data_IF_083964347625
#
_entry.id   IF_083964347625
#
_cell.length_a   1.000
_cell.length_b   1.000
_cell.length_c   1.000
_cell.angle_alpha   90.00
_cell.angle_beta   90.00
_cell.angle_gamma   90.00
#
_symmetry.space_group_name_H-M   'P 1'
#
loop_
_entity.id
_entity.type
_entity.pdbx_description
1 polymer ?
#
# COMPACT_ATOMS: atom_id res chain seq x y z
N UNK A 1 19.00 -14.17 -0.34
CA UNK A 1 17.83 -13.29 -1.06
C UNK A 1 17.77 -13.69 -2.21
N UNK A 2 16.57 -14.44 -2.29
CA UNK A 2 15.99 -14.02 -3.47
C UNK A 2 15.55 -12.58 -3.91
N UNK A 3 15.99 -12.11 -4.74
CA UNK A 3 15.22 -10.47 -4.90
C UNK A 3 13.95 -10.33 -5.77
N UNK A 4 13.13 -10.94 -5.19
CA UNK A 4 11.43 -10.44 -5.28
C UNK A 4 11.54 -9.65 -5.74
N UNK A 5 10.90 -9.26 -7.49
CA UNK A 5 10.99 -7.85 -8.22
C UNK A 5 9.45 -7.48 -7.15
N UNK A 6 9.55 -5.82 -7.13
CA UNK A 6 8.22 -5.33 -6.78
C UNK A 6 7.71 -4.29 -7.56
N UNK A 7 6.28 -4.47 -7.66
CA UNK A 7 5.65 -3.54 -8.13
C UNK A 7 4.55 -2.79 -6.88
N UNK A 8 4.53 -1.31 -7.33
CA UNK A 8 3.96 -0.93 -6.63
C UNK A 8 2.92 0.45 -7.03
N UNK A 9 1.89 0.17 -6.83
CA UNK A 9 0.36 1.06 -7.47
C UNK A 9 0.12 1.98 -6.53
N UNK A 10 0.37 3.20 -6.90
CA UNK A 10 -0.04 4.31 -6.51
C UNK A 10 -0.71 5.06 -7.15
N UNK A 11 -1.28 6.35 -6.12
CA UNK A 11 -1.85 7.29 -6.74
C UNK A 11 -2.71 7.91 -5.65
N UNK A 12 -3.35 9.30 -6.06
CA UNK A 12 -4.47 9.46 -4.94
C UNK A 12 -5.44 8.90 -4.82
N UNK A 13 -6.09 8.51 -3.36
CA UNK A 13 -7.00 7.81 -3.44
C UNK A 13 -8.57 7.80 -4.40
N UNK A 14 -9.20 6.70 -4.31
CA UNK A 14 -10.10 6.46 -5.48
C UNK A 14 -9.68 6.76 -7.05
N UNK A 15 -8.74 6.55 -7.23
CA UNK A 15 -7.86 6.58 -8.56
C UNK A 15 -7.78 5.41 -9.19
N UNK A 16 -8.16 4.24 -8.84
CA UNK A 16 -8.58 2.89 -9.19
C UNK A 16 -7.46 2.11 -8.80
N UNK A 17 -6.68 2.23 -8.14
CA UNK A 17 -5.39 1.61 -7.28
C UNK A 17 -6.27 0.26 -7.10
N UNK A 18 -6.92 -0.24 -6.61
CA UNK A 18 -7.67 -1.49 -5.86
C UNK A 18 -8.00 -1.98 -7.23
N UNK A 19 -8.36 -1.82 -8.23
CA UNK A 19 -8.99 -2.57 -10.01
C UNK A 19 -7.67 -2.60 -10.57
N UNK A 20 -6.78 -1.28 -10.85
CA UNK A 20 -5.21 -2.34 -10.61
C UNK A 20 -4.96 -3.54 -10.72
N UNK A 21 -4.58 -3.28 -9.09
CA UNK A 21 -3.83 -4.45 -8.22
C UNK A 21 -4.74 -5.60 -8.50
N UNK A 22 -6.07 -5.94 -9.52
CA UNK A 22 -7.20 -7.21 -9.20
C UNK A 22 -6.46 -7.20 -10.49
N UNK A 23 -6.16 -6.44 -11.47
CA UNK A 23 -5.76 -6.99 -12.75
C UNK A 23 -4.84 -7.83 -12.89
N UNK A 24 -3.15 -6.95 -11.96
CA UNK A 24 -2.90 -7.39 -11.64
C UNK A 24 -2.39 -8.77 -11.16
N UNK A 25 -2.85 -8.50 -10.21
CA UNK A 25 -2.85 -10.42 -9.48
C UNK A 25 -3.68 -11.22 -10.08
N UNK A 26 -4.25 -11.12 -11.56
CA UNK A 26 -4.64 -12.12 -12.49
C UNK A 26 -3.49 -12.56 -13.34
N UNK A 27 -2.26 -12.18 -13.18
CA UNK A 27 -0.79 -12.82 -13.68
C UNK A 27 -0.51 -13.73 -12.75
N UNK A 28 0.05 -14.86 -13.29
CA UNK A 28 0.16 -16.03 -12.34
C UNK A 28 1.54 -15.76 -11.77
N UNK A 29 2.58 -14.75 -12.19
CA UNK A 29 3.60 -14.56 -10.98
C UNK A 29 3.24 -13.84 -9.89
N UNK A 30 2.23 -12.54 -10.06
CA UNK A 30 2.21 -11.11 -9.56
C UNK A 30 1.48 -11.85 -7.93
N UNK A 31 1.85 -11.69 -7.19
CA UNK A 31 0.82 -12.20 -5.82
C UNK A 31 0.54 -9.96 -5.52
N UNK A 32 -1.14 -9.77 -5.30
CA UNK A 32 -1.06 -8.16 -4.64
C UNK A 32 -1.39 -8.09 -3.32
N UNK A 33 -1.01 -7.45 -2.83
CA UNK A 33 -1.01 -7.45 -1.44
C UNK A 33 -2.38 -6.51 -0.74
N UNK A 34 -3.06 -6.53 0.11
CA UNK A 34 -4.32 -5.22 0.26
C UNK A 34 -3.44 -4.39 0.91
N UNK A 35 -4.11 -3.25 1.34
CA UNK A 35 -3.34 -1.66 1.34
C UNK A 35 -2.65 -2.01 2.68
N UNK A 36 -1.23 -1.89 2.89
CA UNK A 36 -0.36 -2.34 3.51
C UNK A 36 -0.19 -1.39 4.75
N UNK A 37 -0.04 0.01 3.74
CA UNK A 37 0.15 0.99 4.52
C UNK A 37 1.36 1.59 5.61
N UNK A 38 2.56 0.51 4.57
CA UNK A 38 3.71 0.68 5.36
C UNK A 38 4.72 1.78 5.22
N UNK A 39 4.51 2.68 3.99
CA UNK A 39 5.45 4.36 4.03
C UNK A 39 3.81 4.95 5.28
N UNK A 40 4.69 5.83 5.75
CA UNK A 40 3.78 6.83 6.51
C UNK A 40 3.38 6.08 7.44
N UNK A 41 2.72 4.79 8.30
CA UNK A 41 2.30 4.31 9.29
C UNK A 41 2.69 3.87 9.74
N UNK A 42 3.77 2.76 9.28
CA UNK A 42 4.71 1.38 10.33
C UNK A 42 6.22 2.16 9.57
N UNK A 43 6.30 2.92 8.97
CA UNK A 43 8.23 3.21 8.47
C UNK A 43 8.07 4.51 8.22
N UNK A 44 8.91 5.71 8.48
CA UNK A 44 8.86 6.90 8.21
C UNK A 44 10.41 7.01 7.72
N UNK A 45 10.64 8.41 6.88
CA UNK A 45 12.13 8.69 6.45
C UNK A 45 13.27 8.94 7.47
N UNK A 46 12.56 9.27 8.93
CA UNK A 46 13.18 8.83 10.21
C UNK A 46 13.97 8.44 10.83
N UNK A 47 13.11 7.02 10.54
CA UNK A 47 13.52 5.99 11.14
C UNK A 47 14.23 4.91 9.77
N UNK A 48 14.65 5.67 8.81
CA UNK A 48 15.58 4.67 7.85
C UNK A 48 16.98 4.51 8.20
N UNK A 49 17.46 4.23 9.22
CA UNK A 49 18.60 4.15 9.71
C UNK A 49 18.42 3.37 11.00
N UNK A 50 17.61 3.25 11.66
CA UNK A 50 17.18 2.57 12.75
C UNK A 50 17.21 0.84 12.50
N UNK A 51 18.00 0.48 13.88
CA UNK A 51 18.00 -1.00 13.93
C UNK A 51 17.21 -1.24 14.49
N UNK A 52 16.10 -2.08 14.42
CA UNK A 52 14.92 -2.47 15.80
C UNK A 52 15.39 -3.86 16.26
N UNK A 53 14.95 -3.35 17.41
CA UNK A 53 15.25 -4.54 18.29
C UNK A 53 14.41 -5.90 17.57
N UNK A 54 14.66 -7.52 18.55
CA UNK A 54 13.91 -8.18 18.24
C UNK A 54 12.40 -8.17 18.57
N UNK A 55 12.35 -7.80 19.60
CA UNK A 55 10.50 -7.31 19.83
C UNK A 55 10.33 -6.33 19.58
N UNK A 56 10.59 -5.53 19.09
CA UNK A 56 10.12 -4.48 17.52
C UNK A 56 10.12 -5.15 16.09
N UNK A 57 10.87 -5.34 15.61
CA UNK A 57 10.84 -6.39 14.99
C UNK A 57 9.85 -7.13 14.62
N UNK A 58 9.68 -8.21 15.83
CA UNK A 58 8.10 -9.00 15.86
C UNK A 58 7.03 -8.72 15.82
N UNK A 59 6.93 -7.31 16.86
CA UNK A 59 5.38 -6.74 16.57
C UNK A 59 5.35 -6.17 15.19
N UNK A 60 6.08 -5.50 14.57
CA UNK A 60 6.55 -4.75 13.21
C UNK A 60 5.63 -6.23 12.12
N UNK A 61 6.45 -6.94 11.79
CA UNK A 61 5.95 -8.25 11.33
C UNK A 61 4.78 -8.49 11.60
N UNK A 62 4.44 -9.14 12.57
CA UNK A 62 3.08 -9.66 13.01
C UNK A 62 1.84 -8.80 12.73
N UNK A 63 2.36 -7.02 13.06
CA UNK A 63 1.23 -6.10 12.25
C UNK A 63 0.96 -6.15 10.68
N UNK A 64 2.21 -6.42 9.76
CA UNK A 64 1.93 -6.53 8.35
C UNK A 64 1.15 -7.80 8.39
N UNK A 65 1.48 -9.04 8.66
CA UNK A 65 0.21 -10.25 8.93
C UNK A 65 -0.54 -10.36 9.01
N UNK A 66 -1.28 -9.33 10.11
CA UNK A 66 -2.49 -8.07 10.71
C UNK A 66 -3.23 -8.18 9.42
N UNK A 67 -2.47 -6.96 8.81
CA UNK A 67 -3.08 -6.24 7.73
C UNK A 67 -3.16 -7.22 6.26
N UNK A 68 -2.40 -7.84 6.15
CA UNK A 68 -2.54 -8.88 5.16
C UNK A 68 -3.71 -9.49 5.04
N UNK A 69 -4.19 -10.06 6.57
CA UNK A 69 -5.09 -11.05 6.76
C UNK A 69 -6.48 -10.66 6.84
N UNK A 70 -6.75 -9.64 7.77
CA UNK A 70 -7.86 -8.94 7.86
C UNK A 70 -8.07 -6.97 7.28
N UNK A 71 -7.11 -6.71 7.05
CA UNK A 71 -7.17 -5.34 5.96
C UNK A 71 -6.53 -4.25 7.38
N UNK A 72 -6.55 -3.05 6.74
CA UNK A 72 -6.22 -2.21 7.95
C UNK A 72 -7.15 -1.67 8.56
N UNK A 73 -7.74 -1.71 9.20
CA UNK A 73 -9.58 -1.28 9.41
C UNK A 73 -9.18 -2.59 11.40
N UNK A 74 -8.80 -3.69 10.85
CA UNK A 74 -9.06 -4.97 11.95
C UNK A 74 -8.03 -5.60 11.95
N UNK A 75 -7.14 -4.18 12.90
CA UNK A 75 -5.62 -4.61 13.20
C UNK A 75 -6.02 -4.93 14.77
N UNK A 76 -7.31 -5.81 15.47
CA UNK A 76 -6.97 -5.75 17.02
C UNK A 76 -6.32 -6.58 17.55
N UNK A 77 -5.92 -7.65 17.08
CA UNK A 77 -5.04 -8.86 17.37
C UNK A 77 -3.85 -9.17 16.53
N UNK A 78 -2.63 -8.24 16.37
CA UNK A 78 -1.41 -9.05 15.29
C UNK A 78 -0.58 -9.89 16.14
N UNK A 79 -1.13 -10.40 17.64
CA UNK A 79 0.16 -10.91 18.52
C UNK A 79 -0.32 -12.86 18.16
N UNK A 80 -1.39 -12.85 17.24
CA UNK A 80 -1.74 -13.79 16.42
C UNK A 80 -0.77 -14.44 15.72
N UNK A 81 0.27 -13.56 15.56
CA UNK A 81 1.21 -14.01 14.33
C UNK A 81 2.33 -13.55 15.08
N UNK A 82 2.55 -13.65 16.00
CA UNK A 82 4.13 -13.27 16.67
C UNK A 82 5.09 -14.64 16.86
N UNK A 83 4.71 -16.03 16.88
CA UNK A 83 5.28 -17.13 16.82
C UNK A 83 5.63 -17.24 15.50
N UNK A 84 4.64 -17.13 14.34
CA UNK A 84 5.40 -17.02 12.79
C UNK A 84 6.76 -16.00 13.03
N UNK A 85 6.16 -14.65 13.42
CA UNK A 85 7.18 -13.33 12.99
C UNK A 85 8.68 -13.71 14.25
N UNK A 86 8.66 -14.34 15.52
CA UNK A 86 9.91 -14.44 15.82
C UNK A 86 10.85 -15.99 14.98
N UNK A 87 9.80 -16.75 14.13
CA UNK A 87 10.50 -18.14 13.34
C UNK A 87 11.08 -16.77 12.45
N UNK A 88 10.71 -16.20 11.88
CA UNK A 88 11.32 -14.96 10.62
C UNK A 88 12.39 -14.20 10.53
N UNK A 89 12.71 -13.58 11.73
CA UNK A 89 13.35 -12.88 12.48
C UNK A 89 14.86 -13.47 13.06
N UNK A 90 14.63 -14.29 13.68
CA UNK A 90 15.94 -14.96 14.04
C UNK A 90 16.83 -14.38 14.82
N UNK A 91 17.20 -12.69 15.74
CA UNK A 91 18.13 -12.29 16.20
C UNK A 91 18.57 -11.92 15.44
N UNK A 92 18.18 -10.99 14.67
CA UNK A 92 19.25 -10.46 13.32
C UNK A 92 18.75 -8.68 13.40
N UNK A 93 19.72 -8.15 13.77
CA UNK A 93 19.99 -6.34 13.81
C UNK A 93 19.39 -6.26 11.98
N UNK A 94 17.49 -6.03 11.89
CA UNK A 94 16.94 -5.62 11.01
C UNK A 94 16.27 -4.19 11.20
N UNK A 95 16.44 -3.50 9.93
CA UNK A 95 15.63 -2.27 9.80
C UNK A 95 14.45 -2.43 9.70
N UNK A 96 13.24 -1.85 9.39
CA UNK A 96 12.11 -1.44 9.30
C UNK A 96 11.80 -2.32 8.09
N UNK A 97 12.23 -1.65 6.66
CA UNK A 97 12.66 -1.61 5.23
C UNK A 97 12.98 -3.16 5.08
N UNK A 98 14.06 -3.82 5.64
CA UNK A 98 14.33 -4.92 5.64
C UNK A 98 13.29 -6.01 6.04
N UNK A 99 12.60 -5.78 7.34
CA UNK A 99 11.29 -6.64 8.07
C UNK A 99 10.94 -6.59 6.95
N UNK A 100 10.02 -5.06 5.95
CA UNK A 100 8.98 -5.33 5.14
C UNK A 100 9.53 -5.93 3.61
N UNK A 101 10.57 -5.85 3.17
CA UNK A 101 11.30 -6.69 2.35
C UNK A 101 11.17 -8.56 2.53
N UNK A 102 11.20 -8.38 3.67
CA UNK A 102 10.78 -9.98 3.72
C UNK A 102 9.90 -10.92 4.00
N UNK A 103 8.63 -9.62 4.56
CA UNK A 103 7.32 -9.92 4.40
C UNK A 103 6.92 -10.01 3.10
N UNK A 104 6.81 -8.97 2.20
CA UNK A 104 6.71 -9.14 1.01
C UNK A 104 7.41 -10.58 0.40
N UNK A 105 8.68 -10.82 0.42
CA UNK A 105 9.29 -12.08 0.23
C UNK A 105 8.38 -13.37 0.42
N UNK A 106 8.57 -13.48 1.62
CA UNK A 106 7.63 -14.97 2.16
C UNK A 106 6.11 -14.97 1.68
N UNK A 107 5.19 -13.80 1.67
CA UNK A 107 4.09 -13.79 1.32
C UNK A 107 3.98 -14.04 -0.20
N UNK A 108 4.79 -13.60 -0.63
CA UNK A 108 4.62 -13.65 -2.74
C UNK A 108 5.47 -14.89 -2.80
N UNK A 109 6.56 -15.76 -2.29
CA UNK A 109 7.29 -17.14 -2.13
C UNK A 109 5.74 -18.23 -1.84
N UNK A 110 5.18 -17.85 -0.64
CA UNK A 110 3.54 -18.64 -0.10
C UNK A 110 3.12 -19.13 -1.17
N UNK A 111 2.59 -17.91 -2.03
CA UNK A 111 1.87 -17.86 -2.78
C UNK A 111 2.40 -18.37 -4.40
N UNK A 112 3.60 -19.11 -4.42
CA UNK A 112 4.23 -19.24 -5.59
C UNK A 112 4.65 -17.93 -6.77
N UNK A 113 4.46 -17.10 -6.02
CA UNK A 113 4.54 -16.03 -7.11
C UNK A 113 6.01 -15.27 -7.05
N UNK A 114 6.64 -14.54 -7.98
CA UNK A 114 7.91 -14.37 -8.31
C UNK A 114 7.40 -12.03 -7.86
N UNK A 115 6.74 -12.04 -8.22
CA UNK A 115 6.28 -10.24 -8.32
C UNK A 115 5.90 -10.40 -6.91
N UNK A 116 5.95 -9.29 -6.53
CA UNK A 116 5.37 -8.52 -5.06
C UNK A 116 4.72 -7.33 -5.63
N UNK A 117 3.32 -7.12 -5.60
CA UNK A 117 2.45 -5.59 -5.63
C UNK A 117 1.85 -5.01 -4.70
N UNK A 118 2.62 -4.13 -3.95
CA UNK A 118 1.71 -3.45 -2.86
C UNK A 118 0.77 -2.30 -3.74
N UNK A 119 -0.33 -2.36 -3.35
CA UNK A 119 -1.30 -1.56 -4.14
C UNK A 119 -1.93 -0.21 -3.05
N UNK A 120 -1.28 0.35 -2.07
CA UNK A 120 -1.37 1.13 -1.52
C UNK A 120 -1.49 2.48 -2.13
N UNK A 121 -2.40 3.10 -2.30
CA UNK A 121 -2.66 4.49 -3.37
C UNK A 121 -1.39 5.62 -2.36
N UNK A 122 -1.47 6.04 -1.02
CA UNK A 122 -0.70 6.92 -0.20
C UNK A 122 0.47 6.62 -0.72
N UNK A 123 1.31 6.00 -1.08
CA UNK A 123 2.29 5.31 -1.45
C UNK A 123 3.01 6.57 -2.53
N UNK A 124 2.16 6.81 -3.27
CA UNK A 124 2.19 8.38 -4.03
C UNK A 124 3.06 9.38 -3.46
N UNK A 125 2.90 9.75 -2.10
CA UNK A 125 4.10 10.78 -1.13
C UNK A 125 5.02 10.02 -0.94
N UNK A 126 5.45 9.15 -1.46
CA UNK A 126 6.79 8.41 -0.71
C UNK A 126 7.45 7.24 -2.24
N UNK A 127 7.28 7.75 -3.01
CA UNK A 127 8.10 7.30 -4.48
C UNK A 127 9.52 7.69 -4.38
N UNK A 128 10.25 8.73 -3.85
CA UNK A 128 11.03 8.70 -3.52
C UNK A 128 12.11 7.87 -2.76
N UNK A 129 11.43 7.57 -1.54
CA UNK A 129 11.78 6.27 -0.64
C UNK A 129 11.63 5.14 -1.44
N UNK A 130 10.46 4.93 -2.25
CA UNK A 130 10.39 3.42 -3.09
C UNK A 130 11.62 2.93 -3.77
N UNK A 131 11.91 4.39 -4.73
CA UNK A 131 13.29 4.35 -6.02
C UNK A 131 14.18 4.04 -5.05
N UNK A 132 14.57 4.78 -3.77
CA UNK A 132 16.10 4.28 -3.45
C UNK A 132 16.13 3.47 -2.54
N UNK A 133 15.12 2.73 -1.93
CA UNK A 133 15.42 1.41 -1.00
C UNK A 133 14.90 0.20 -1.74
N UNK A 134 14.28 0.22 -2.98
CA UNK A 134 13.84 -0.81 -4.12
C UNK A 134 14.18 -0.40 -5.67
N UNK A 135 15.39 -0.80 -6.06
CA UNK A 135 16.22 -0.57 -7.07
C UNK A 135 15.66 -0.96 -8.38
N UNK A 136 14.94 -2.24 -8.13
CA UNK A 136 14.07 -2.93 -9.34
C UNK A 136 12.59 -2.69 -9.33
N UNK A 137 12.67 -1.72 -8.32
CA UNK A 137 10.85 -1.83 -8.20
C UNK A 137 10.77 -1.39 -9.29
N UNK A 138 9.24 -1.14 -10.08
CA UNK A 138 8.19 -0.41 -11.09
C UNK A 138 7.14 0.16 -9.95
N UNK A 139 6.86 1.37 -10.38
CA UNK A 139 5.87 2.05 -10.05
C UNK A 139 4.80 2.41 -10.91
N UNK A 140 3.16 2.26 -10.61
CA UNK A 140 2.34 2.33 -12.01
C UNK A 140 1.21 3.55 -10.77
N UNK A 141 1.68 4.80 -11.53
CA UNK A 141 0.88 5.81 -11.12
C UNK A 141 -0.49 6.29 -11.53
N UNK A 142 -1.62 5.64 -10.56
CA UNK A 142 -3.03 5.88 -11.12
C UNK A 142 -3.26 7.34 -11.02
N UNK A 143 -3.86 8.27 -12.00
CA UNK A 143 -4.13 9.46 -12.28
C UNK A 143 -5.67 9.23 -12.32
N UNK A 144 -6.37 10.33 -11.66
CA UNK A 144 -7.84 10.53 -12.12
C UNK A 144 -8.52 12.28 -12.00
N UNK A 145 -9.52 12.29 -13.00
CA UNK A 145 -9.85 13.28 -12.89
C UNK A 145 -10.36 13.51 -11.34
N UNK A 146 -9.92 14.90 -10.98
CA UNK A 146 -10.11 15.65 -9.45
C UNK A 146 -11.78 15.53 -9.07
N UNK A 147 -12.71 15.71 -10.22
CA UNK A 147 -13.97 15.98 -10.10
C UNK A 147 -14.65 14.49 -9.34
N UNK A 148 -14.20 13.42 -9.87
CA UNK A 148 -14.78 12.13 -10.37
C UNK A 148 -14.25 11.53 -9.21
N UNK A 149 -13.03 12.06 -8.49
CA UNK A 149 -12.36 11.47 -6.91
C UNK A 149 -13.03 12.68 -6.10
N UNK A 150 -13.66 13.65 -6.39
CA UNK A 150 -14.19 14.07 -4.92
C UNK A 150 -15.60 13.59 -4.76
N UNK A 151 -16.33 13.27 -6.59
CA UNK A 151 -17.90 12.75 -5.88
C UNK A 151 -17.62 11.15 -5.49
N UNK A 152 -16.14 10.20 -5.45
CA UNK A 152 -15.97 9.58 -5.15
C UNK A 152 -15.50 9.08 -3.79
N UNK A 153 -15.19 10.17 -3.27
CA UNK A 153 -14.67 10.89 -1.86
C UNK A 153 -15.89 10.86 -0.91
N UNK A 154 -17.18 11.85 -1.75
CA UNK A 154 -18.20 11.82 -0.72
C UNK A 154 -19.51 11.07 -1.16
N UNK A 155 -18.92 9.71 -1.44
CA UNK A 155 -19.88 8.82 -1.07
C UNK A 155 -19.03 7.63 -0.60
N UNK A 156 -17.70 8.36 -0.03
CA UNK A 156 -17.07 6.55 0.31
C UNK A 156 -17.90 5.95 1.26
N UNK A 157 -18.89 6.81 1.99
CA UNK A 157 -19.57 5.87 3.70
C UNK A 157 -20.24 5.07 2.88
N UNK A 158 -20.54 4.82 2.05
CA UNK A 158 -22.17 4.37 1.21
C UNK A 158 -21.26 2.91 0.91
N UNK A 159 -20.30 3.28 0.57
CA UNK A 159 -19.47 1.54 0.34
C UNK A 159 -19.65 0.00 0.96
N UNK A 160 -20.01 0.58 2.90
CA UNK A 160 -20.05 -0.85 3.79
C UNK A 160 -21.46 -1.24 3.44
N UNK A 161 -22.61 -0.12 2.61
CA UNK A 161 -23.90 -0.87 2.71
C UNK A 161 -24.08 -1.21 0.46
N UNK A 162 -22.92 -0.94 0.05
CA UNK A 162 -22.77 -1.73 -1.23
C UNK A 162 -21.68 -2.47 -1.30
N UNK A 163 -21.61 -3.12 -0.57
CA UNK A 163 -20.86 -4.97 -0.59
C UNK A 163 -19.55 -4.72 0.25
N UNK A 164 -19.42 -3.68 0.77
CA UNK A 164 -18.00 -3.81 1.70
C UNK A 164 -18.32 -3.94 3.30
N UNK A 165 -19.25 -5.11 3.49
CA UNK A 165 -19.70 -5.20 4.48
C UNK A 165 -18.04 -5.14 5.92
N UNK A 166 -17.15 -5.79 5.39
CA UNK A 166 -15.77 -5.51 6.32
C UNK A 166 -15.24 -3.70 6.82
N UNK A 167 -16.21 -3.04 6.15
CA UNK A 167 -15.56 -1.71 6.63
C UNK A 167 -16.35 -1.72 7.85
N UNK A 168 -15.98 -1.36 9.01
CA UNK A 168 -16.27 -1.11 10.70
C UNK A 168 -17.32 0.28 10.53
N UNK A 169 -18.27 0.01 11.10
CA UNK A 169 -19.26 0.87 11.15
C UNK A 169 -18.95 2.63 11.41
N UNK A 170 -17.89 2.44 12.88
CA UNK A 170 -17.40 3.72 13.12
C UNK A 170 -16.69 4.27 11.90
N UNK A 171 -15.91 3.42 11.01
CA UNK A 171 -15.38 4.25 9.93
C UNK A 171 -16.07 4.93 8.69
N UNK A 172 -17.27 4.13 8.60
CA UNK A 172 -18.09 4.68 7.46
C UNK A 172 -18.92 5.77 7.89
N UNK A 173 -19.42 6.36 9.30
CA UNK A 173 -19.45 7.18 10.07
C UNK A 173 -18.10 8.14 10.03
N UNK A 174 -17.30 8.45 10.04
CA UNK A 174 -16.20 8.74 9.89
C UNK A 174 -15.90 9.95 8.65
N UNK A 175 -16.29 8.61 7.50
CA UNK A 175 -15.73 9.35 6.56
C UNK A 175 -16.71 9.91 5.89
N UNK A 176 -17.87 9.77 6.48
CA UNK A 176 -19.15 10.91 6.06
C UNK A 176 -18.97 12.48 6.79
N UNK A 177 -18.09 12.45 8.02
CA UNK A 177 -17.98 13.75 8.64
C UNK A 177 -16.42 14.40 8.21
N UNK A 178 -15.31 13.53 7.72
CA UNK A 178 -13.76 13.89 7.25
C UNK A 178 -14.63 13.77 5.52
N UNK A 179 -15.21 14.48 5.20
CA UNK A 179 -15.64 14.36 3.95
C UNK A 179 -14.92 16.03 3.44
N UNK A 180 -14.30 16.64 3.24
CA UNK A 180 -14.06 18.12 3.24
C UNK A 180 -12.82 18.10 1.42
N UNK A 181 -13.99 19.36 0.47
CA UNK A 181 -14.04 19.27 -0.36
C UNK A 181 -12.43 19.61 -0.83
N UNK A 182 -11.86 21.01 -0.45
CA UNK A 182 -10.81 21.75 -0.67
C UNK A 182 -9.91 20.68 0.28
N UNK A 183 -9.79 20.29 1.39
CA UNK A 183 -8.47 18.79 1.79
C UNK A 183 -8.20 18.24 1.05
N UNK A 184 -9.52 17.74 0.34
CA UNK A 184 -8.87 16.90 -0.51
C UNK A 184 -8.74 17.52 -1.99
N UNK A 185 -9.00 18.03 -2.49
CA UNK A 185 -8.35 18.84 -3.54
C UNK A 185 -6.74 19.37 -3.31
N UNK A 186 -6.61 19.39 -2.19
CA UNK A 186 -5.06 20.00 -1.97
C UNK A 186 -4.38 18.64 -1.43
N UNK A 187 -4.79 17.60 -1.37
CA UNK A 187 -4.08 16.10 -1.18
C UNK A 187 -4.34 15.49 -2.76
N UNK A 188 -4.93 16.12 -3.90
CA UNK A 188 -4.77 15.50 -4.67
C UNK A 188 -3.59 16.82 -5.35
N UNK A 189 -3.57 17.40 -5.37
CA UNK A 189 -2.63 18.31 -6.54
C UNK A 189 -1.05 18.03 -5.42
N UNK A 190 -1.48 17.51 -4.63
CA UNK A 190 -0.05 17.28 -3.84
C UNK A 190 0.48 15.72 -4.33
N UNK A 191 -0.05 15.41 -4.11
CA UNK A 191 -0.13 13.74 -4.74
C UNK A 191 0.60 14.10 -6.13
N UNK A 192 -0.34 14.72 -7.25
CA UNK A 192 0.28 15.40 -8.97
C UNK A 192 1.39 16.10 -8.62
N UNK A 193 2.05 17.04 -7.38
CA UNK A 193 2.99 17.34 -7.86
C UNK A 193 3.89 16.22 -7.35
N UNK A 194 3.89 15.17 -5.96
CA UNK A 194 4.70 14.29 -6.13
C UNK A 194 5.40 13.32 -7.06
N UNK A 195 4.29 13.77 -8.15
CA UNK A 195 4.95 12.61 -9.35
C UNK A 195 5.37 13.56 -10.59
N UNK A 196 5.35 15.11 -10.80
CA UNK A 196 5.94 15.73 -11.74
C UNK A 196 7.73 15.79 -11.31
N UNK A 197 7.87 15.77 -9.91
CA UNK A 197 9.19 16.04 -9.05
C UNK A 197 9.78 14.74 -9.26
N UNK A 198 9.16 13.86 -9.68
CA UNK A 198 10.24 12.12 -10.26
C UNK A 198 10.19 11.94 -11.57
N UNK A 199 11.02 12.29 -12.27
CA UNK A 199 11.56 11.77 -13.64
C UNK A 199 12.27 10.18 -13.76
N UNK A 200 11.52 9.36 -13.20
CA UNK A 200 12.48 8.07 -13.30
C UNK A 200 12.21 6.85 -14.36
N UNK A 201 12.56 6.04 -15.13
CA UNK A 201 12.04 5.23 -15.72
C UNK A 201 11.21 4.26 -15.30
N UNK A 202 11.41 4.01 -14.34
CA UNK A 202 10.76 2.78 -13.17
C UNK A 202 9.09 3.36 -13.13
N UNK A 203 8.98 5.11 -12.82
CA UNK A 203 7.65 5.40 -12.78
C UNK A 203 7.02 5.67 -14.05
N UNK A 204 5.77 4.77 -14.01
CA UNK A 204 4.44 5.48 -15.33
C UNK A 204 3.59 5.29 -15.06
N UNK A 205 3.34 6.97 -15.52
CA UNK A 205 1.92 6.94 -14.98
C UNK A 205 0.57 6.49 -15.75
N UNK A 206 -0.46 6.57 -15.38
CA UNK A 206 -1.93 5.88 -16.57
C UNK A 206 -2.75 6.61 -15.91
N UNK A 207 -3.68 7.21 -16.66
CA UNK A 207 -5.22 7.98 -16.73
C UNK A 207 -5.74 6.97 -16.57
N UNK A 208 -6.97 7.16 -15.63
CA UNK A 208 -7.62 6.02 -15.03
C UNK A 208 -8.97 6.19 -16.29
N UNK A 209 -9.48 7.27 -16.61
CA UNK A 209 -10.21 7.28 -17.97
C UNK A 209 -9.80 6.60 -19.39
N UNK A 210 -8.66 6.95 -19.52
CA UNK A 210 -8.12 6.26 -20.70
C UNK A 210 -7.73 4.49 -20.07
N UNK A 211 -7.44 4.19 -19.48
CA UNK A 211 -7.09 2.93 -19.05
C UNK A 211 -8.47 2.25 -18.92
N UNK A 212 -10.02 2.56 -18.51
CA UNK A 212 -11.12 2.36 -18.85
C UNK A 212 -11.71 1.80 -20.18
N UNK A 213 -11.69 2.67 -20.52
CA UNK A 213 -11.57 3.10 -21.98
C UNK A 213 -11.01 2.22 -23.10
N UNK A 214 -9.51 1.88 -23.07
CA UNK A 214 -9.03 1.33 -24.11
C UNK A 214 -7.71 0.29 -23.10
N UNK A 215 -8.17 -0.46 -22.40
CA UNK A 215 -7.71 -1.66 -21.37
C UNK A 215 -6.63 -2.23 -22.01
#
# INVERSE_FOLDING_TARGET
MNNTKQIFVVGNSRSGTTMMGRILNNHSSIFTFKELHFFGQLWSSEDKSKILSDSEGVKLLSRLFCIQEFGIFNQDNPQQFDEISEKIIQKSELSALEIFKIFLAQISSKNQCEISCDQTPRNVFYIQEILNNFPEAKIINLVRDPRDVLLSQKNKWKRRYFGASGIPKKESIRSYFNYHPITISKIWNTAINSIKDNEDPRLKTICFENFITYP
#
